data_IF_163413202608
#
_entry.id   IF_163413202608
#
_cell.length_a   1.000
_cell.length_b   1.000
_cell.length_c   1.000
_cell.angle_alpha   90.00
_cell.angle_beta   90.00
_cell.angle_gamma   90.00
#
_symmetry.space_group_name_H-M   'P 1'
#
loop_
_entity.id
_entity.type
_entity.pdbx_description
1 polymer ?
#
# COMPACT_ATOMS: atom_id res chain seq x y z
N UNK A 1 5.31 14.00 -21.91
CA UNK A 1 5.01 13.94 -20.53
C UNK A 1 6.17 12.47 -19.81
N UNK A 2 6.45 12.16 -18.68
CA UNK A 2 7.48 11.60 -18.93
C UNK A 2 7.34 10.26 -17.88
N UNK A 3 6.83 8.94 -18.70
CA UNK A 3 6.21 8.00 -18.58
C UNK A 3 7.91 7.39 -17.55
N UNK A 4 8.93 7.55 -17.77
CA UNK A 4 10.00 7.20 -16.82
C UNK A 4 10.26 7.56 -15.57
N UNK A 5 9.49 8.89 -15.17
CA UNK A 5 9.19 8.59 -13.98
C UNK A 5 7.75 8.37 -13.47
N UNK A 6 6.93 8.12 -14.38
CA UNK A 6 5.76 6.57 -13.50
C UNK A 6 6.30 5.31 -13.27
N UNK A 7 7.34 4.76 -14.39
CA UNK A 7 7.95 3.77 -14.31
C UNK A 7 8.52 3.64 -12.38
N UNK A 8 9.59 4.44 -12.35
CA UNK A 8 10.14 4.25 -11.24
C UNK A 8 9.40 4.91 -10.03
N UNK A 9 8.37 5.41 -10.39
CA UNK A 9 7.22 5.92 -8.96
C UNK A 9 6.69 4.50 -8.74
N UNK A 10 5.78 3.77 -9.91
CA UNK A 10 5.11 3.29 -9.87
C UNK A 10 5.69 1.90 -9.34
N UNK A 11 6.72 1.13 -9.95
CA UNK A 11 8.13 -0.03 -9.07
C UNK A 11 8.63 0.25 -7.48
N UNK A 12 8.65 1.69 -7.66
CA UNK A 12 9.03 1.95 -5.79
C UNK A 12 7.78 1.51 -4.87
N UNK A 13 6.63 2.48 -5.76
CA UNK A 13 5.21 2.05 -4.97
C UNK A 13 5.36 0.61 -4.72
N UNK A 14 5.09 -0.23 -5.72
CA UNK A 14 5.16 -1.94 -5.66
C UNK A 14 5.94 -2.40 -5.17
N UNK A 15 7.09 -2.38 -4.56
CA UNK A 15 8.32 -2.80 -3.93
C UNK A 15 7.59 -2.24 -2.30
N UNK A 16 7.25 -1.05 -1.74
CA UNK A 16 6.81 -0.62 -0.85
C UNK A 16 5.82 -1.56 -0.16
N UNK A 17 4.93 -1.65 -1.01
CA UNK A 17 3.49 -2.43 -1.22
C UNK A 17 3.86 -4.12 -0.60
N UNK A 18 4.93 -4.59 -1.29
CA UNK A 18 5.59 -5.91 -0.90
C UNK A 18 6.09 -5.69 0.72
N UNK A 19 6.59 -5.31 0.63
CA UNK A 19 7.33 -4.64 2.52
C UNK A 19 6.40 -4.79 3.00
N UNK A 20 5.40 -3.54 2.74
CA UNK A 20 3.90 -3.54 4.19
C UNK A 20 3.49 -4.94 4.04
N UNK A 21 2.97 -5.67 2.85
CA UNK A 21 2.26 -7.28 3.05
C UNK A 21 3.00 -7.45 4.38
N UNK A 22 4.54 -7.94 3.55
CA UNK A 22 5.33 -8.56 4.60
C UNK A 22 5.52 -8.26 5.63
N UNK A 23 5.55 -7.35 6.31
CA UNK A 23 5.26 -6.54 7.71
C UNK A 23 4.45 -7.10 8.18
N UNK A 24 3.04 -6.38 7.41
CA UNK A 24 1.93 -7.17 8.41
C UNK A 24 0.87 -8.27 8.31
N UNK A 25 1.58 -9.38 7.31
CA UNK A 25 1.85 -10.74 7.82
C UNK A 25 2.53 -11.27 8.80
N UNK A 26 3.46 -10.92 9.25
CA UNK A 26 4.52 -10.60 10.39
C UNK A 26 4.02 -10.28 11.79
N UNK A 27 3.42 -9.36 11.77
CA UNK A 27 2.69 -8.75 12.43
C UNK A 27 1.53 -9.44 13.08
N UNK A 28 0.45 -10.04 12.26
CA UNK A 28 -0.61 -11.02 12.47
C UNK A 28 0.13 -12.29 13.09
N UNK A 29 0.68 -12.93 12.31
CA UNK A 29 1.27 -13.92 13.36
C UNK A 29 1.71 -14.16 13.76
N UNK A 30 2.81 -12.94 14.79
CA UNK A 30 3.40 -13.19 15.87
C UNK A 30 2.59 -12.41 17.17
N UNK A 31 1.14 -12.07 16.62
CA UNK A 31 0.07 -11.71 17.35
C UNK A 31 -0.20 -9.98 17.70
N UNK A 32 0.96 -9.49 17.21
CA UNK A 32 1.11 -8.00 17.38
C UNK A 32 0.25 -7.05 17.38
N UNK A 33 -1.02 -7.49 15.73
CA UNK A 33 -2.03 -6.73 15.21
C UNK A 33 -2.70 -5.78 16.16
N UNK A 34 -3.15 -6.08 17.68
CA UNK A 34 -3.94 -5.60 18.51
C UNK A 34 -3.20 -4.23 19.34
N UNK A 35 -1.41 -4.57 18.95
CA UNK A 35 -0.90 -3.91 20.53
C UNK A 35 -0.92 -2.41 19.84
N UNK A 36 -2.03 -1.74 19.10
CA UNK A 36 -2.22 0.02 18.93
C UNK A 36 -3.52 -0.32 18.30
N UNK A 37 -4.23 0.00 19.76
CA UNK A 37 -5.96 -0.44 19.59
C UNK A 37 -6.08 1.16 18.81
N UNK A 38 -5.24 2.76 18.81
CA UNK A 38 -5.91 3.61 18.40
C UNK A 38 -5.53 3.48 16.62
N UNK A 39 -6.74 4.65 15.88
CA UNK A 39 -6.06 4.70 14.47
C UNK A 39 -6.01 6.17 13.93
N UNK A 40 -5.10 6.64 13.66
CA UNK A 40 -3.85 6.13 12.57
C UNK A 40 -3.13 6.04 14.08
N UNK A 41 -2.74 6.47 14.77
CA UNK A 41 -1.89 6.74 15.80
C UNK A 41 -1.45 5.82 16.58
N UNK A 42 -0.45 5.50 17.79
CA UNK A 42 0.10 4.40 18.33
C UNK A 42 0.63 5.41 19.44
N UNK A 43 0.09 4.25 20.84
CA UNK A 43 0.72 5.34 21.95
C UNK A 43 1.83 4.38 21.98
N UNK A 44 3.57 5.62 22.20
CA UNK A 44 4.79 5.01 22.01
C UNK A 44 5.27 4.34 23.14
N UNK A 45 4.49 3.18 23.52
CA UNK A 45 5.19 2.63 24.62
C UNK A 45 6.63 1.90 24.72
N UNK A 46 7.06 1.74 25.19
CA UNK A 46 8.55 0.63 24.73
C UNK A 46 8.30 -0.91 24.70
N UNK A 47 7.15 -1.62 24.63
CA UNK A 47 6.46 -2.35 23.92
C UNK A 47 7.41 -3.23 22.62
N UNK A 48 7.76 -4.54 22.66
CA UNK A 48 8.08 -4.84 21.11
C UNK A 48 6.84 -4.91 20.34
N UNK A 49 5.72 -5.68 21.01
CA UNK A 49 4.67 -5.84 19.74
C UNK A 49 4.13 -4.75 19.15
N UNK A 50 4.45 -2.92 20.07
CA UNK A 50 3.75 -1.95 19.95
C UNK A 50 4.84 -1.60 18.60
N UNK A 51 6.28 -1.61 18.57
CA UNK A 51 6.83 -1.07 18.16
C UNK A 51 6.32 -1.76 16.73
N UNK A 52 6.36 -2.94 16.48
CA UNK A 52 6.72 -3.76 15.28
C UNK A 52 5.17 -3.14 14.82
N UNK A 53 3.85 -2.76 15.47
CA UNK A 53 2.93 -2.67 14.54
C UNK A 53 3.17 -1.51 14.06
N UNK A 54 3.67 -0.11 15.61
CA UNK A 54 4.07 1.26 14.54
C UNK A 54 4.70 0.57 13.15
N UNK A 55 5.74 0.28 13.22
CA UNK A 55 6.61 -0.34 12.82
C UNK A 55 6.23 -0.50 10.70
N UNK A 56 5.09 -1.21 10.87
CA UNK A 56 4.30 -1.70 10.03
C UNK A 56 3.20 -0.17 9.40
N UNK A 57 2.73 0.71 10.30
CA UNK A 57 1.91 1.69 10.21
C UNK A 57 2.73 2.41 9.38
N UNK A 58 4.19 3.23 9.74
CA UNK A 58 5.42 3.47 9.06
C UNK A 58 5.36 3.43 7.73
N UNK A 59 5.17 2.20 7.51
CA UNK A 59 6.01 1.63 5.98
C UNK A 59 4.66 1.90 5.12
N UNK A 60 3.25 1.57 5.79
CA UNK A 60 2.12 1.51 5.08
C UNK A 60 1.80 2.87 4.95
N UNK A 61 2.22 4.17 5.50
CA UNK A 61 2.39 5.41 5.42
C UNK A 61 3.41 5.70 4.16
N UNK A 62 4.23 5.34 4.34
CA UNK A 62 5.36 5.77 3.13
C UNK A 62 4.45 5.19 1.82
N UNK A 63 4.31 4.00 2.17
CA UNK A 63 3.43 3.38 0.84
C UNK A 63 2.47 4.38 0.21
N UNK A 64 1.49 4.86 1.33
CA UNK A 64 0.55 5.64 0.81
C UNK A 64 1.28 6.65 -0.20
N UNK A 65 1.97 7.61 0.61
CA UNK A 65 2.65 8.50 0.07
C UNK A 65 3.35 8.88 -1.33
N UNK A 66 3.69 7.85 -1.60
CA UNK A 66 4.65 7.40 -2.83
C UNK A 66 3.34 7.08 -3.66
N UNK A 67 2.17 6.02 -3.47
CA UNK A 67 1.45 6.04 -4.05
C UNK A 67 0.71 7.61 -4.84
N UNK A 68 0.29 8.14 -3.81
CA UNK A 68 0.30 10.21 -3.88
C UNK A 68 0.76 10.33 -5.06
N UNK A 69 2.70 9.91 -4.78
CA UNK A 69 3.19 10.73 -5.90
C UNK A 69 3.07 9.95 -7.46
N UNK A 70 3.03 8.54 -7.57
CA UNK A 70 2.58 7.60 -8.65
C UNK A 70 1.27 8.29 -8.93
N UNK A 71 -0.17 8.48 -8.50
CA UNK A 71 -0.95 9.01 -9.32
C UNK A 71 -1.07 10.42 -9.40
N UNK A 72 -0.20 11.57 -8.80
CA UNK A 72 -0.08 12.98 -9.50
C UNK A 72 0.66 12.37 -10.87
N UNK A 73 1.63 11.68 -10.86
CA UNK A 73 2.49 11.37 -12.58
C UNK A 73 1.62 10.81 -13.28
N UNK A 74 0.71 9.62 -13.22
CA UNK A 74 0.31 8.85 -14.06
C UNK A 74 -1.26 9.47 -14.81
N UNK A 75 -1.49 10.53 -13.26
CA UNK A 75 -2.74 11.44 -13.83
C UNK A 75 -2.63 12.36 -15.24
N UNK A 76 -1.42 12.81 -15.52
CA UNK A 76 -0.93 13.13 -16.61
C UNK A 76 -0.40 12.71 -17.89
N UNK A 77 -0.48 11.33 -17.82
CA UNK A 77 -0.54 10.26 -18.95
C UNK A 77 -1.37 10.07 -19.29
N UNK A 78 -1.34 9.18 -20.46
CA UNK A 78 -2.36 8.28 -21.01
C UNK A 78 -2.69 6.67 -20.04
N UNK A 79 -1.91 6.55 -19.00
CA UNK A 79 -1.85 5.95 -18.43
C UNK A 79 -2.69 6.31 -17.04
N UNK A 80 -3.83 7.64 -16.67
CA UNK A 80 -4.90 8.05 -16.21
C UNK A 80 -6.04 7.03 -15.82
N UNK A 81 -6.15 6.16 -16.48
CA UNK A 81 -7.62 5.37 -16.29
C UNK A 81 -7.06 4.73 -14.90
N UNK A 82 -5.88 3.57 -15.05
CA UNK A 82 -5.06 2.80 -14.78
C UNK A 82 -4.37 3.28 -13.24
N UNK A 83 -3.94 4.41 -13.16
CA UNK A 83 -3.32 5.61 -11.97
C UNK A 83 -4.24 5.60 -11.27
N UNK A 84 -5.48 6.08 -11.83
CA UNK A 84 -6.89 5.88 -10.62
C UNK A 84 -7.61 5.05 -10.50
N UNK A 85 -7.72 3.63 -10.90
CA UNK A 85 -7.61 2.71 -10.07
C UNK A 85 -6.81 2.05 -9.19
N UNK A 86 -5.53 2.13 -9.45
CA UNK A 86 -4.65 1.92 -8.17
C UNK A 86 -4.24 2.70 -7.37
N UNK A 87 -4.55 4.09 -7.67
CA UNK A 87 -5.00 5.46 -6.16
C UNK A 87 -6.22 4.96 -5.07
N UNK A 88 -7.39 4.27 -5.88
CA UNK A 88 -8.49 4.23 -5.52
C UNK A 88 -8.63 3.22 -4.68
N UNK A 89 -7.69 1.86 -5.08
CA UNK A 89 -7.76 0.86 -4.21
C UNK A 89 -6.78 1.05 -3.11
N UNK A 90 -5.86 2.13 -3.08
CA UNK A 90 -5.03 2.28 -2.21
C UNK A 90 -5.37 3.09 -1.17
N UNK A 91 -6.91 4.07 -1.26
CA UNK A 91 -7.21 4.50 -0.36
C UNK A 91 -8.33 3.64 0.01
N UNK A 92 -9.14 2.92 -0.41
CA UNK A 92 -9.62 1.54 0.16
C UNK A 92 -8.68 0.99 0.99
N UNK A 93 -7.75 0.24 0.55
CA UNK A 93 -6.79 -0.27 1.36
C UNK A 93 -6.91 0.00 3.04
N UNK A 94 -6.37 1.59 3.00
CA UNK A 94 -5.78 2.62 4.10
C UNK A 94 -6.96 2.80 4.60
N UNK A 95 -7.94 3.44 4.10
CA UNK A 95 -9.22 4.14 4.98
C UNK A 95 -9.91 3.53 5.78
N UNK A 96 -10.75 2.48 4.37
CA UNK A 96 -11.61 1.78 4.94
C UNK A 96 -11.14 0.64 5.71
N UNK A 97 -10.20 -0.75 4.34
CA UNK A 97 -10.39 -1.98 4.72
C UNK A 97 -9.03 -2.16 6.42
N UNK A 98 -8.04 -1.19 6.18
CA UNK A 98 -6.88 -1.14 7.51
C UNK A 98 -8.05 -0.72 8.84
N UNK A 99 -8.77 0.51 8.86
CA UNK A 99 -9.83 0.91 9.83
C UNK A 99 -10.96 -0.30 10.19
N UNK A 100 -11.63 -0.86 9.20
CA UNK A 100 -12.20 -2.14 9.95
C UNK A 100 -11.16 -3.26 10.67
N UNK A 101 -9.99 -3.57 10.10
CA UNK A 101 -9.19 -4.47 10.66
C UNK A 101 -9.07 -4.32 12.54
N UNK A 102 -8.86 -2.74 12.43
CA UNK A 102 -8.38 -2.49 13.74
C UNK A 102 -9.44 -2.69 14.84
N UNK A 103 -10.72 -1.79 14.50
CA UNK A 103 -11.81 -1.72 14.84
C UNK A 103 -12.83 -3.01 15.02
N UNK A 104 -12.52 -4.50 14.21
CA UNK A 104 -13.60 -5.24 14.50
C UNK A 104 -12.65 -6.83 15.63
N UNK A 105 -11.16 -6.30 16.12
CA UNK A 105 -10.65 -6.85 16.41
C UNK A 105 -10.27 -8.20 15.93
N UNK A 106 -9.68 -7.88 14.27
CA UNK A 106 -8.88 -8.70 13.46
C UNK A 106 -9.48 -10.44 13.40
N UNK A 107 -11.25 -10.37 13.23
CA UNK A 107 -11.49 -11.54 12.67
C UNK A 107 -11.20 -12.16 11.14
N UNK A 108 -10.57 -13.90 10.50
CA UNK A 108 -9.95 -14.01 9.56
C UNK A 108 -10.44 -13.59 8.39
N UNK A 109 -11.41 -13.83 8.25
CA UNK A 109 -12.20 -13.19 6.94
C UNK A 109 -11.77 -11.63 6.73
N UNK A 110 -11.73 -10.72 7.95
CA UNK A 110 -11.36 -9.34 7.46
C UNK A 110 -9.73 -9.52 7.22
N UNK A 111 -8.99 -10.19 7.82
CA UNK A 111 -7.69 -10.41 7.64
C UNK A 111 -7.76 -10.38 6.33
N UNK A 112 -8.28 -11.54 5.68
CA UNK A 112 -8.18 -12.27 4.42
C UNK A 112 -8.40 -11.15 3.23
N UNK A 113 -9.92 -10.20 3.62
CA UNK A 113 -9.98 -9.45 2.72
C UNK A 113 -9.12 -8.11 2.54
N UNK A 114 -8.53 -8.05 4.01
CA UNK A 114 -7.35 -6.82 3.90
C UNK A 114 -6.03 -7.59 2.86
N UNK A 115 -5.70 -8.57 2.90
CA UNK A 115 -4.35 -9.07 2.34
C UNK A 115 -5.15 -9.20 0.52
N UNK A 116 -6.17 -9.36 0.43
CA UNK A 116 -7.08 -9.50 -1.02
C UNK A 116 -6.89 -8.08 -1.92
N UNK A 117 -7.12 -6.69 -0.72
CA UNK A 117 -6.98 -5.79 -1.49
C UNK A 117 -5.89 -5.26 -1.36
N UNK A 118 -5.04 -5.40 -0.61
CA UNK A 118 -3.36 -5.30 -0.78
C UNK A 118 -2.94 -5.62 -1.93
N UNK A 119 -2.85 -7.27 -2.12
CA UNK A 119 -2.79 -7.68 -3.53
C UNK A 119 -2.76 -6.77 -4.78
N UNK A 120 -4.24 -6.24 -4.66
CA UNK A 120 -5.03 -6.02 -5.61
C UNK A 120 -4.30 -4.11 -5.76
N UNK A 121 -4.15 -3.81 -4.53
CA UNK A 121 -2.80 -2.37 -5.06
C UNK A 121 -1.27 -2.98 -5.46
N UNK A 122 -1.28 -3.91 -5.08
CA UNK A 122 0.27 -4.16 -5.32
C UNK A 122 -0.03 -4.63 -6.93
N UNK A 123 -1.14 -5.07 -7.23
CA UNK A 123 -1.18 -5.90 -9.07
C UNK A 123 -1.47 -4.44 -9.04
N UNK A 124 -2.22 -3.18 -9.70
CA UNK A 124 -2.30 -2.55 -9.96
C UNK A 124 -1.07 -1.30 -10.20
N UNK A 125 -0.67 -1.75 -9.13
CA UNK A 125 1.30 -0.22 -9.29
C UNK A 125 2.02 -0.94 -9.76
N UNK A 126 2.24 -2.48 -10.21
CA UNK A 126 2.99 -2.97 -11.22
C UNK A 126 2.72 -3.27 -12.15
N UNK A 127 1.34 -3.36 -12.65
CA UNK A 127 0.76 -2.74 -14.27
C UNK A 127 0.83 -1.90 -14.90
N UNK A 128 1.11 -0.98 -13.56
CA UNK A 128 0.98 0.66 -14.06
C UNK A 128 2.74 1.09 -14.55
N UNK A 129 3.93 -0.01 -13.76
CA UNK A 129 5.11 0.35 -14.19
C UNK A 129 5.08 -0.04 -15.74
N UNK A 130 4.52 -1.68 -15.71
CA UNK A 130 4.53 -2.61 -17.06
C UNK A 130 4.35 -1.47 -17.49
N UNK A 131 2.71 -1.17 -18.32
CA UNK A 131 3.02 -0.26 -18.63
C UNK A 131 3.50 1.33 -19.53
N UNK A 132 3.82 1.71 -18.27
CA UNK A 132 4.46 2.78 -18.67
C UNK A 132 6.41 2.40 -19.11
N UNK A 133 6.77 1.02 -18.54
CA UNK A 133 7.70 0.78 -19.09
C UNK A 133 7.99 0.67 -20.97
N UNK A 134 6.34 -0.20 -21.32
CA UNK A 134 6.47 -1.23 -22.91
C UNK A 134 6.18 0.04 -23.60
N UNK A 135 5.18 1.05 -23.33
CA UNK A 135 4.84 2.11 -23.95
C UNK A 135 5.97 2.94 -24.55
N UNK A 136 7.11 3.06 -23.76
CA UNK A 136 8.32 3.76 -23.27
C UNK A 136 9.51 3.19 -24.69
N UNK A 137 9.41 1.73 -24.31
CA UNK A 137 10.31 1.19 -25.39
C UNK A 137 9.65 0.83 -26.58
N UNK A 138 8.39 1.56 -27.03
CA UNK A 138 8.26 1.27 -28.13
C UNK A 138 8.09 3.39 -28.60
N UNK A 139 8.49 4.15 -27.87
CA UNK A 139 8.75 5.50 -28.26
C UNK A 139 9.57 5.83 -29.04
N UNK A 140 11.09 4.46 -28.84
CA UNK A 140 12.33 3.97 -29.19
C UNK A 140 12.85 3.92 -30.14
#
# INVERSE_FOLDING_TARGET
>A
MNLRRVFYSALGTSLLAILTMSLGSYVSKVGAGMACPDWPLCPLENDPFILLEFGHRIVAFTTFLSGIYTFYLGWRTMLRPLAVYAFAALLLQVFVVGAVVIYTAIPPIVIAVHQAVAATVLALHSSLATASFVIRAQEK
#
